data_IF_789603978509
#
_entry.id   IF_789603978509
#
_cell.length_a   1.000
_cell.length_b   1.000
_cell.length_c   1.000
_cell.angle_alpha   90.00
_cell.angle_beta   90.00
_cell.angle_gamma   90.00
#
_symmetry.space_group_name_H-M   'P 1'
#
loop_
_entity.id
_entity.type
_entity.pdbx_description
1 polymer ?
#
# COMPACT_ATOMS: atom_id res chain seq x y z
N UNK A 1 2.74 -16.22 12.42
CA UNK A 1 4.14 -15.75 11.30
C UNK A 1 4.23 -14.05 11.87
N UNK A 2 5.38 -14.02 12.48
CA UNK A 2 5.80 -12.14 12.77
C UNK A 2 5.62 -11.09 11.96
N UNK A 3 5.32 -10.20 12.10
CA UNK A 3 4.92 -9.16 11.42
C UNK A 3 6.64 -8.63 10.78
N UNK A 4 6.39 -8.19 9.42
CA UNK A 4 7.51 -7.99 8.87
C UNK A 4 8.09 -6.32 9.60
N UNK A 5 9.11 -5.90 9.65
CA UNK A 5 9.93 -5.06 9.74
C UNK A 5 9.39 -4.27 11.39
N UNK A 6 9.01 -5.02 12.39
CA UNK A 6 7.99 -4.82 13.44
C UNK A 6 8.73 -3.71 14.57
N UNK A 7 9.85 -4.16 15.03
CA UNK A 7 10.89 -3.33 15.48
C UNK A 7 12.38 -2.46 14.28
N UNK A 8 11.07 -1.74 13.23
CA UNK A 8 12.47 -0.78 12.45
C UNK A 8 12.66 0.22 12.99
N UNK A 9 13.89 1.08 12.75
CA UNK A 9 14.27 1.89 12.88
C UNK A 9 14.45 3.07 12.04
N UNK A 10 14.26 2.13 10.48
CA UNK A 10 13.66 3.41 9.36
C UNK A 10 12.68 4.46 9.42
N UNK A 11 12.68 5.40 9.20
CA UNK A 11 12.06 6.11 9.26
C UNK A 11 10.95 6.24 8.39
N UNK A 12 9.57 7.00 8.40
CA UNK A 12 8.55 6.81 7.40
C UNK A 12 9.41 7.91 6.13
N UNK A 13 9.90 8.86 6.47
CA UNK A 13 10.87 9.52 5.32
C UNK A 13 11.74 8.94 4.80
N UNK A 14 12.65 7.87 5.36
CA UNK A 14 13.50 7.27 4.32
C UNK A 14 12.63 6.06 3.81
N UNK A 15 11.88 5.55 4.06
CA UNK A 15 10.62 4.96 3.20
C UNK A 15 10.57 5.21 2.53
N UNK A 16 9.83 6.26 2.45
CA UNK A 16 9.18 6.98 0.96
C UNK A 16 10.04 7.35 -0.03
N UNK A 17 11.20 8.36 0.72
CA UNK A 17 12.42 8.50 -0.26
C UNK A 17 13.11 7.07 -0.94
N UNK A 18 13.09 5.86 -0.44
CA UNK A 18 13.50 4.79 -1.11
C UNK A 18 12.66 4.06 -2.32
N UNK A 19 10.95 4.49 -1.66
CA UNK A 19 9.84 3.97 -2.99
C UNK A 19 10.70 4.80 -3.99
N UNK A 20 10.58 6.02 -3.67
CA UNK A 20 10.61 6.96 -4.73
C UNK A 20 11.72 7.01 -5.52
N UNK A 21 13.36 6.80 -5.30
CA UNK A 21 14.43 6.30 -5.84
C UNK A 21 14.55 4.95 -6.56
N UNK A 22 13.38 3.62 -5.94
CA UNK A 22 13.00 2.70 -6.62
C UNK A 22 12.21 2.91 -7.97
N UNK A 23 11.38 3.48 -7.79
CA UNK A 23 10.18 3.58 -8.77
C UNK A 23 10.87 4.46 -10.27
N UNK A 24 11.64 5.43 -9.96
CA UNK A 24 12.45 6.36 -10.87
C UNK A 24 13.60 5.59 -11.57
N UNK A 25 14.00 4.19 -10.66
CA UNK A 25 15.27 3.18 -11.51
C UNK A 25 14.37 2.66 -12.31
N UNK A 26 13.34 2.43 -12.20
CA UNK A 26 11.74 1.58 -13.26
C UNK A 26 11.44 2.32 -14.32
N UNK A 27 11.71 3.47 -14.14
CA UNK A 27 11.25 4.30 -15.75
C UNK A 27 10.12 4.58 -15.02
N UNK A 28 9.65 5.20 -13.61
CA UNK A 28 8.75 6.23 -13.38
C UNK A 28 8.91 7.63 -13.93
N UNK A 29 8.17 8.44 -14.57
CA UNK A 29 8.10 9.34 -14.91
C UNK A 29 7.31 10.52 -13.88
N UNK A 30 6.30 9.87 -12.73
CA UNK A 30 5.72 10.63 -11.72
C UNK A 30 5.51 9.51 -10.55
N UNK A 31 5.83 10.59 -9.42
CA UNK A 31 5.84 9.90 -8.54
C UNK A 31 5.05 10.94 -7.36
N UNK A 32 4.08 10.46 -6.39
CA UNK A 32 3.77 11.09 -5.70
C UNK A 32 3.10 10.22 -4.35
N UNK A 33 4.01 10.52 -2.69
CA UNK A 33 3.65 9.91 -2.06
C UNK A 33 2.98 10.79 -1.04
N UNK A 34 1.93 9.95 0.07
CA UNK A 34 1.10 10.81 1.30
C UNK A 34 0.58 10.04 2.11
N UNK A 35 -0.15 10.64 2.69
CA UNK A 35 -0.73 9.92 3.63
C UNK A 35 -1.83 10.70 4.41
N UNK A 36 -3.58 10.01 4.98
CA UNK A 36 -4.21 10.73 5.97
C UNK A 36 -4.47 9.89 6.75
N UNK A 37 -5.57 10.08 7.77
CA UNK A 37 -5.31 9.79 8.97
C UNK A 37 -5.63 8.53 9.30
N UNK A 38 -5.88 7.39 8.14
CA UNK A 38 -5.90 6.25 7.85
C UNK A 38 -5.22 5.37 6.60
N UNK A 39 -4.53 6.04 5.99
CA UNK A 39 -3.93 5.51 4.73
C UNK A 39 -2.87 6.02 4.79
N UNK A 40 -1.86 5.39 3.96
CA UNK A 40 -0.78 5.97 2.85
C UNK A 40 -1.04 5.51 1.99
N UNK A 41 -0.50 6.08 1.33
CA UNK A 41 -0.72 6.16 -0.92
C UNK A 41 0.68 6.57 -1.26
N UNK A 42 0.96 5.53 -2.16
CA UNK A 42 1.71 5.52 -3.18
C UNK A 42 1.60 5.84 -4.49
N UNK A 43 1.52 6.54 -5.50
CA UNK A 43 0.69 6.59 -6.73
C UNK A 43 2.34 6.80 -7.87
N UNK A 44 2.27 6.06 -9.04
CA UNK A 44 3.19 6.75 -9.93
C UNK A 44 2.67 6.56 -11.54
N UNK A 45 3.23 6.63 -12.39
CA UNK A 45 3.38 6.68 -13.84
C UNK A 45 3.96 6.52 -14.61
N UNK A 46 4.10 5.02 -15.31
CA UNK A 46 4.95 4.14 -15.68
C UNK A 46 4.29 4.08 -17.27
N UNK A 47 5.37 4.72 -18.35
CA UNK A 47 4.79 4.15 -20.09
C UNK A 47 2.90 4.79 -20.26
N UNK A 48 2.88 6.02 -19.69
CA UNK A 48 2.14 6.90 -19.60
C UNK A 48 0.86 6.08 -18.89
N UNK A 49 0.60 5.30 -17.63
CA UNK A 49 -0.38 4.84 -17.06
C UNK A 49 -0.03 4.79 -15.81
N UNK A 50 -1.33 5.34 -15.14
CA UNK A 50 -0.64 5.61 -13.65
C UNK A 50 -1.29 4.88 -12.63
N UNK A 51 -0.73 4.64 -11.67
CA UNK A 51 -0.97 3.22 -10.69
C UNK A 51 -0.97 4.13 -9.24
N UNK A 52 -1.90 3.69 -8.78
CA UNK A 52 -1.88 3.84 -7.17
C UNK A 52 -1.60 2.64 -6.17
N UNK A 53 -1.02 2.92 -5.35
CA UNK A 53 -1.01 1.55 -4.00
C UNK A 53 -1.46 2.29 -2.70
N UNK A 54 -2.71 1.44 -2.01
CA UNK A 54 -2.55 1.86 -0.29
C UNK A 54 -2.19 1.31 0.05
N UNK A 55 -1.88 1.37 1.47
CA UNK A 55 -2.28 0.73 2.88
C UNK A 55 -3.04 1.16 3.84
N UNK A 56 -3.49 0.36 4.28
CA UNK A 56 -4.14 0.96 6.30
C UNK A 56 -3.04 1.52 6.49
N UNK A 57 -3.16 2.60 7.32
CA UNK A 57 -2.37 2.68 8.68
C UNK A 57 -3.14 2.66 10.03
N UNK A 58 -2.98 2.64 11.33
CA UNK A 58 -3.00 2.16 12.78
C UNK A 58 -3.46 3.31 12.88
N UNK A 59 -4.81 2.88 13.77
CA UNK A 59 -5.49 4.55 14.17
C UNK A 59 -4.79 4.41 15.69
N UNK A 60 -4.53 5.90 16.21
CA UNK A 60 -3.92 6.29 17.26
C UNK A 60 -4.33 5.07 18.81
N UNK A 61 -6.09 4.80 18.60
CA UNK A 61 -6.61 5.12 19.77
C UNK A 61 -6.56 2.85 19.94
N UNK A 62 -6.01 1.99 18.35
CA UNK A 62 -5.22 1.00 18.93
C UNK A 62 -4.29 0.57 20.06
N UNK A 63 -3.51 1.94 20.10
CA UNK A 63 -2.59 1.94 21.34
C UNK A 63 -2.85 2.07 22.62
N UNK A 64 -4.20 2.28 23.06
CA UNK A 64 -4.56 2.98 24.11
C UNK A 64 -4.00 2.30 25.39
N UNK A 65 -3.89 1.09 25.03
CA UNK A 65 -3.67 -0.15 26.51
C UNK A 65 -2.45 -0.82 25.48
N UNK A 66 -1.71 -1.23 27.37
CA UNK A 66 -0.41 -2.00 27.18
C UNK A 66 -1.12 -3.06 25.95
N UNK A 67 0.72 -4.07 25.29
CA UNK A 67 -0.36 -5.34 24.99
C UNK A 67 -0.57 -6.27 25.35
N UNK A 68 -0.66 -6.43 26.83
CA UNK A 68 -1.52 -7.29 28.16
C UNK A 68 -2.90 -6.54 28.14
N UNK A 69 -3.36 -5.70 27.53
CA UNK A 69 -4.45 -5.43 27.78
C UNK A 69 -4.80 -4.79 29.37
N UNK A 70 -4.00 -4.64 30.34
CA UNK A 70 -3.89 -4.57 31.69
C UNK A 70 -3.81 -3.05 32.17
N UNK A 71 -3.38 -2.20 31.22
CA UNK A 71 -2.81 -0.82 32.15
C UNK A 71 -2.72 0.21 30.42
N UNK A 72 -3.56 1.18 30.73
CA UNK A 72 -3.46 2.58 29.73
C UNK A 72 -2.26 2.77 29.93
N UNK A 73 -1.36 2.85 28.70
CA UNK A 73 0.02 4.20 28.19
C UNK A 73 -0.36 5.47 28.39
N UNK A 74 0.84 5.74 28.54
CA UNK A 74 0.69 7.13 28.90
C UNK A 74 0.90 8.28 27.54
N UNK A 75 0.71 8.73 27.19
CA UNK A 75 0.43 9.66 25.43
C UNK A 75 1.75 9.45 25.10
N UNK A 76 2.58 9.62 25.40
CA UNK A 76 4.48 9.39 25.08
C UNK A 76 4.34 7.95 24.29
N UNK A 77 4.02 7.05 25.16
CA UNK A 77 4.72 5.74 25.12
C UNK A 77 3.18 5.52 23.50
N UNK A 78 1.53 5.65 24.01
CA UNK A 78 0.92 5.26 22.77
C UNK A 78 1.14 6.10 21.27
N UNK A 79 2.06 7.67 21.58
CA UNK A 79 2.51 8.00 19.97
C UNK A 79 3.64 7.17 19.65
N UNK A 80 4.54 7.37 20.66
CA UNK A 80 6.17 6.26 20.44
C UNK A 80 5.34 4.89 19.57
N UNK A 81 4.70 3.73 20.01
CA UNK A 81 3.96 2.69 19.85
C UNK A 81 3.38 3.06 18.12
N UNK A 82 2.20 4.06 18.13
CA UNK A 82 1.66 4.19 17.03
C UNK A 82 2.71 4.89 15.71
N UNK A 83 3.57 5.33 16.02
CA UNK A 83 4.74 5.56 15.14
C UNK A 83 5.34 4.48 14.84
N UNK A 84 5.69 3.67 14.94
CA UNK A 84 6.69 3.07 15.29
C UNK A 84 5.79 1.28 14.44
N UNK A 85 4.21 1.53 14.58
CA UNK A 85 3.63 1.05 13.87
C UNK A 85 3.50 1.53 12.26
N UNK A 86 3.44 2.76 12.40
CA UNK A 86 3.14 3.55 10.95
C UNK A 86 4.75 3.21 10.19
N UNK A 87 6.12 3.66 10.47
CA UNK A 87 7.12 3.00 10.37
C UNK A 87 7.18 1.58 9.51
N UNK A 88 6.55 0.82 10.03
CA UNK A 88 6.08 -0.65 10.28
C UNK A 88 5.35 -0.80 8.62
N UNK A 89 4.24 -0.06 8.72
CA UNK A 89 3.86 -0.32 7.48
C UNK A 89 4.34 0.56 6.56
N UNK A 90 4.96 1.98 6.26
CA UNK A 90 5.83 2.32 5.25
C UNK A 90 6.51 0.86 4.76
N UNK A 91 7.02 0.43 5.66
CA UNK A 91 8.15 -0.88 5.13
C UNK A 91 7.61 -2.39 4.64
N UNK A 92 6.71 -2.13 4.98
CA UNK A 92 5.58 -3.11 4.39
C UNK A 92 5.02 -2.96 2.85
N UNK A 93 4.90 -1.52 2.76
CA UNK A 93 4.28 -0.86 1.48
C UNK A 93 5.58 -1.11 0.51
N UNK A 94 7.12 -0.75 0.90
CA UNK A 94 7.83 -0.69 0.29
C UNK A 94 8.14 -2.22 -0.40
N UNK A 95 8.67 -3.32 0.64
CA UNK A 95 8.39 -4.91 0.23
C UNK A 95 7.69 -4.84 -0.35
N UNK A 96 6.79 -4.53 -0.56
CA UNK A 96 5.16 -5.31 -1.24
C UNK A 96 5.97 -4.92 -2.81
N UNK A 97 6.12 -3.35 -2.89
CA UNK A 97 6.30 -2.70 -4.00
C UNK A 97 7.69 -3.38 -4.70
N UNK A 98 8.80 -3.77 -3.61
CA UNK A 98 10.16 -4.32 -4.59
C UNK A 98 9.77 -5.51 -4.69
N UNK A 99 9.33 -6.52 -4.53
CA UNK A 99 8.60 -8.12 -4.42
C UNK A 99 8.29 -8.01 -5.66
N UNK A 100 6.82 -6.80 -6.23
CA UNK A 100 6.32 -6.89 -7.40
C UNK A 100 7.77 -6.56 -8.67
N UNK A 101 8.29 -5.56 -8.34
CA UNK A 101 9.22 -5.01 -9.66
C UNK A 101 10.20 -6.11 -9.79
N UNK A 102 10.82 -7.17 -8.60
CA UNK A 102 11.92 -8.11 -8.59
C UNK A 102 10.68 -9.57 -9.44
N UNK A 103 9.56 -9.40 -9.52
CA UNK A 103 8.71 -10.13 -9.91
C UNK A 103 9.01 -10.10 -11.83
N UNK A 104 8.41 -8.80 -12.06
CA UNK A 104 9.23 -8.55 -13.49
C UNK A 104 10.22 -8.19 -13.62
N UNK A 105 11.21 -8.27 -12.99
CA UNK A 105 12.83 -8.35 -13.32
C UNK A 105 13.07 -9.57 -13.67
N UNK A 106 12.88 -10.76 -12.89
CA UNK A 106 13.04 -12.35 -13.47
C UNK A 106 11.91 -13.35 -14.35
N UNK A 107 11.73 -12.12 -14.97
CA UNK A 107 10.61 -12.40 -15.79
C UNK A 107 9.05 -13.50 -15.18
N UNK A 108 8.91 -13.42 -14.35
CA UNK A 108 7.19 -14.30 -13.96
C UNK A 108 6.72 -12.97 -13.88
N UNK A 109 6.72 -11.49 -14.39
CA UNK A 109 5.26 -11.13 -14.83
C UNK A 109 5.66 -9.75 -15.64
N UNK A 110 4.61 -9.52 -16.85
CA UNK A 110 4.90 -7.75 -17.02
C UNK A 110 4.20 -6.78 -15.93
N UNK A 111 4.69 -5.53 -16.40
CA UNK A 111 4.48 -4.14 -15.44
C UNK A 111 2.79 -4.23 -15.42
N UNK A 112 2.27 -4.54 -16.47
CA UNK A 112 0.52 -4.68 -16.60
C UNK A 112 -0.49 -5.46 -16.10
N UNK A 113 0.30 -6.57 -15.92
CA UNK A 113 -0.26 -7.71 -14.91
C UNK A 113 -0.16 -7.95 -13.72
N UNK A 114 0.94 -6.94 -13.65
CA UNK A 114 1.82 -7.33 -12.11
C UNK A 114 1.17 -5.80 -11.46
N UNK A 115 1.11 -5.08 -12.12
CA UNK A 115 0.56 -3.72 -10.78
C UNK A 115 -1.28 -3.57 -12.12
N UNK A 116 -1.91 -4.75 -12.46
CA UNK A 116 -3.19 -4.52 -12.59
C UNK A 116 -4.12 -3.74 -11.96
N UNK A 117 -4.26 -4.39 -10.76
CA UNK A 117 -5.14 -4.14 -9.92
C UNK A 117 -4.90 -2.66 -8.88
N UNK A 118 -4.12 -2.32 -9.22
CA UNK A 118 -3.44 -0.85 -9.01
C UNK A 118 -3.70 0.61 -10.18
N UNK A 119 -3.44 -0.35 -11.25
CA UNK A 119 -4.20 0.92 -12.34
C UNK A 119 -5.52 1.40 -12.02
N UNK A 120 -4.93 2.71 -12.26
CA UNK A 120 -5.87 3.96 -11.98
C UNK A 120 -6.76 4.10 -13.31
N UNK A 121 -8.04 4.54 -13.42
CA UNK A 121 -9.04 4.96 -14.25
C UNK A 121 -9.28 6.09 -14.14
N UNK A 122 -9.76 6.29 -14.84
CA UNK A 122 -9.72 8.13 -15.32
C UNK A 122 -10.64 9.03 -13.74
N UNK A 123 -11.51 7.65 -13.46
CA UNK A 123 -12.25 8.95 -12.41
C UNK A 123 -11.36 8.42 -11.03
N UNK A 124 -10.32 8.18 -11.18
CA UNK A 124 -9.21 8.12 -9.97
C UNK A 124 -9.14 6.81 -9.14
N UNK A 125 -10.47 5.68 -9.11
CA UNK A 125 -10.28 4.62 -8.60
C UNK A 125 -8.90 3.87 -9.22
N UNK A 126 -8.82 2.24 -8.92
CA UNK A 126 -8.03 1.55 -9.07
C UNK A 126 -8.80 0.67 -9.85
N UNK A 127 -8.35 0.16 -10.63
CA UNK A 127 -9.43 -1.34 -11.44
C UNK A 127 -9.68 -1.99 -10.37
N UNK A 128 -8.95 -2.47 -9.62
CA UNK A 128 -9.66 -3.30 -8.25
C UNK A 128 -10.25 -3.06 -7.82
N UNK A 129 -10.65 -1.64 -7.33
CA UNK A 129 -11.81 -1.10 -6.44
C UNK A 129 -12.70 -0.82 -7.71
N UNK A 130 -12.63 -0.94 -8.50
CA UNK A 130 -13.95 -1.07 -9.71
C UNK A 130 -14.63 -1.94 -10.24
N UNK A 131 -13.40 -3.18 -9.88
CA UNK A 131 -13.81 -4.54 -10.21
C UNK A 131 -14.18 -5.43 -9.60
N UNK A 132 -13.72 -5.57 -7.87
CA UNK A 132 -14.34 -6.39 -7.15
C UNK A 132 -15.65 -6.69 -6.46
N UNK A 133 -16.79 -5.04 -6.65
CA UNK A 133 -18.12 -5.38 -6.87
C UNK A 133 -18.69 -6.55 -8.06
N UNK A 134 -17.85 -6.24 -8.90
CA UNK A 134 -18.74 -6.72 -9.91
C UNK A 134 -18.25 -8.13 -9.92
N UNK A 135 -17.20 -8.61 -9.62
CA UNK A 135 -16.52 -9.72 -9.23
C UNK A 135 -17.16 -10.73 -8.42
N UNK A 136 -17.95 -9.91 -7.11
CA UNK A 136 -19.05 -10.57 -5.97
C UNK A 136 -19.97 -11.20 -6.85
N UNK A 137 -20.80 -9.93 -7.68
CA UNK A 137 -22.18 -10.19 -8.73
C UNK A 137 -22.13 -11.74 -9.09
N UNK A 138 -20.82 -12.03 -9.77
CA UNK A 138 -20.25 -12.75 -11.07
C UNK A 138 -20.34 -14.29 -10.03
N UNK A 139 -19.52 -13.98 -9.00
CA UNK A 139 -19.34 -15.32 -8.50
C UNK A 139 -20.87 -15.79 -7.59
N UNK A 140 -21.32 -14.90 -7.49
CA UNK A 140 -22.86 -15.23 -6.82
C UNK A 140 -24.07 -15.46 -7.91
N UNK A 141 -23.37 -15.53 -8.84
CA UNK A 141 -23.77 -16.26 -10.07
C UNK A 141 -24.97 -15.14 -10.79
N UNK A 142 -24.66 -13.70 -10.36
CA UNK A 142 -25.45 -12.74 -11.64
C UNK A 142 -24.15 -12.54 -12.29
N UNK A 143 -24.53 -12.51 -13.25
CA UNK A 143 -23.08 -12.55 -14.85
C UNK A 143 -23.52 -11.08 -15.41
N UNK A 144 -22.31 -9.89 -14.89
CA UNK A 144 -22.68 -8.95 -15.75
C UNK A 144 -23.34 -8.71 -17.26
N UNK A 145 -23.85 -7.97 -17.27
CA UNK A 145 -24.26 -7.53 -18.63
C UNK A 145 -23.21 -6.96 -19.19
N UNK A 146 -22.33 -7.87 -20.43
CA UNK A 146 -21.67 -7.67 -21.45
C UNK A 146 -21.99 -6.79 -22.10
N UNK A 147 -20.89 -5.34 -22.28
CA UNK A 147 -21.12 -4.18 -22.61
C UNK A 147 -21.60 -4.27 -24.14
N UNK A 148 -22.78 -4.22 -24.38
CA UNK A 148 -23.73 -4.14 -25.72
C UNK A 148 -23.59 -2.60 -26.14
#
# INVERSE_FOLDING_TARGET
MARYAKNTKVSVEKSKSELERTLQRYGAQQFMSGWDQDMAYVAFVINNRAYKMTLPLPSRSEFKYSPSGSRELTKERMLGAWEQACRQRWRALLLMLKGKLEGIECGAATLENEFLAYACLPNGETVSQWLQPQMDNVLEGNMPKLLT
#
